data_IF_136556817811
#
_entry.id   IF_136556817811
#
_cell.length_a   1.000
_cell.length_b   1.000
_cell.length_c   1.000
_cell.angle_alpha   90.00
_cell.angle_beta   90.00
_cell.angle_gamma   90.00
#
_symmetry.space_group_name_H-M   'P 1'
#
loop_
_entity.id
_entity.type
_entity.pdbx_description
1 polymer ?
#
# COMPACT_ATOMS: atom_id res chain seq x y z
N UNK A 1 -4.02 9.66 -27.31
CA UNK A 1 -3.30 8.98 -28.98
C UNK A 1 -2.09 9.01 -28.76
N UNK A 2 -1.10 10.18 -28.28
CA UNK A 2 0.03 10.54 -29.05
C UNK A 2 0.88 10.46 -28.07
N UNK A 3 0.79 9.89 -26.82
CA UNK A 3 1.93 9.16 -25.48
C UNK A 3 2.42 10.73 -24.45
N UNK A 4 1.58 11.99 -24.85
CA UNK A 4 2.51 13.13 -25.10
C UNK A 4 1.44 14.11 -23.55
N UNK A 5 1.65 14.27 -22.47
CA UNK A 5 0.93 14.85 -21.18
C UNK A 5 1.75 16.41 -20.98
N UNK A 6 1.21 16.83 -20.33
CA UNK A 6 1.44 17.87 -19.45
C UNK A 6 1.45 17.53 -17.52
N UNK A 7 2.38 16.93 -17.32
CA UNK A 7 2.86 16.80 -15.80
C UNK A 7 2.48 17.81 -14.94
N UNK A 8 1.96 19.45 -15.06
CA UNK A 8 1.85 20.02 -14.12
C UNK A 8 0.85 20.79 -14.84
N UNK A 9 -0.41 20.88 -14.77
CA UNK A 9 -1.50 21.85 -15.46
C UNK A 9 -1.66 22.27 -14.44
N UNK A 10 -1.34 23.46 -13.79
CA UNK A 10 -1.79 24.24 -12.59
C UNK A 10 -2.43 25.37 -13.36
N UNK A 11 -3.61 25.87 -12.30
CA UNK A 11 -4.24 27.04 -12.44
C UNK A 11 -3.79 28.03 -13.51
N UNK A 12 -2.26 28.22 -12.64
CA UNK A 12 -2.24 29.61 -13.16
C UNK A 12 -1.39 29.28 -14.81
N UNK A 13 -1.24 28.52 -15.21
CA UNK A 13 -0.80 27.78 -16.74
C UNK A 13 -1.87 27.57 -17.70
N UNK A 14 -2.95 27.47 -16.95
CA UNK A 14 -3.91 27.37 -18.22
C UNK A 14 -5.40 28.37 -17.84
N UNK A 15 -5.90 28.76 -18.91
CA UNK A 15 -7.15 29.79 -18.92
C UNK A 15 -8.48 28.75 -19.95
N UNK A 16 -9.43 29.62 -19.40
CA UNK A 16 -10.85 28.85 -20.46
C UNK A 16 -11.12 29.59 -21.27
N UNK A 17 -11.34 30.11 -22.68
CA UNK A 17 -11.52 30.64 -23.85
C UNK A 17 -13.30 31.20 -23.42
N UNK A 18 -13.42 32.13 -23.68
CA UNK A 18 -15.08 32.29 -23.82
C UNK A 18 -16.13 30.84 -24.73
N UNK A 19 -15.77 30.28 -25.50
CA UNK A 19 -16.54 29.22 -25.88
C UNK A 19 -15.99 28.11 -25.47
N UNK A 20 -15.33 28.36 -24.10
CA UNK A 20 -14.87 27.15 -23.16
C UNK A 20 -14.08 26.07 -23.58
N UNK A 21 -12.83 26.43 -24.56
CA UNK A 21 -11.60 25.57 -25.17
C UNK A 21 -10.53 25.85 -23.96
N UNK A 22 -10.02 24.79 -23.85
CA UNK A 22 -8.72 25.17 -22.57
C UNK A 22 -7.62 26.28 -23.54
N UNK A 23 -6.39 26.97 -22.97
CA UNK A 23 -5.80 27.47 -23.30
C UNK A 23 -4.76 27.63 -22.57
N UNK A 24 -3.56 26.25 -23.31
CA UNK A 24 -2.00 26.28 -22.13
C UNK A 24 -1.26 27.44 -22.52
N UNK A 25 -0.43 28.03 -21.45
CA UNK A 25 0.26 29.60 -21.26
C UNK A 25 1.80 28.81 -21.65
N UNK A 26 1.64 27.29 -20.61
CA UNK A 26 3.23 27.31 -19.96
C UNK A 26 3.34 25.79 -20.65
N UNK A 27 4.49 24.97 -21.32
CA UNK A 27 4.76 23.79 -21.75
C UNK A 27 6.03 23.05 -21.05
N UNK A 28 6.69 23.69 -20.38
CA UNK A 28 7.98 23.66 -19.63
C UNK A 28 8.13 22.19 -19.02
N UNK A 29 6.88 21.59 -18.48
CA UNK A 29 6.61 20.11 -18.00
C UNK A 29 5.76 19.30 -18.65
N UNK A 30 6.03 19.03 -20.45
CA UNK A 30 5.66 18.43 -20.91
C UNK A 30 6.56 16.91 -21.11
N UNK A 31 6.06 16.08 -20.92
CA UNK A 31 6.30 14.75 -21.19
C UNK A 31 6.03 13.67 -22.43
N UNK A 32 6.97 12.76 -22.96
CA UNK A 32 6.70 11.50 -23.94
C UNK A 32 6.79 10.08 -23.29
N UNK A 33 5.57 9.91 -23.11
CA UNK A 33 5.78 7.90 -22.29
C UNK A 33 5.88 7.06 -24.12
N UNK A 34 6.66 5.92 -24.01
CA UNK A 34 6.89 4.98 -24.86
C UNK A 34 5.67 4.28 -25.05
N UNK A 35 5.26 3.80 -26.36
CA UNK A 35 4.05 2.79 -26.71
C UNK A 35 4.04 2.31 -25.43
N UNK A 36 4.84 1.27 -25.38
CA UNK A 36 5.05 -0.32 -24.28
C UNK A 36 5.03 -0.20 -22.65
N UNK A 37 5.44 1.36 -22.16
CA UNK A 37 5.37 1.59 -21.17
C UNK A 37 4.19 2.39 -21.07
N UNK A 38 3.34 3.13 -22.30
CA UNK A 38 2.05 3.15 -21.89
C UNK A 38 1.24 2.41 -21.79
N UNK A 39 1.32 1.40 -22.59
CA UNK A 39 0.32 0.52 -22.29
C UNK A 39 0.24 -0.41 -21.19
N UNK A 40 1.49 -0.66 -20.50
CA UNK A 40 1.33 -1.05 -19.28
C UNK A 40 1.12 -0.02 -17.80
N UNK A 41 1.10 1.07 -18.34
CA UNK A 41 0.78 1.86 -17.46
C UNK A 41 -1.16 2.02 -17.50
N UNK A 42 -0.87 2.14 -18.91
CA UNK A 42 -3.10 2.48 -18.83
C UNK A 42 -3.39 0.74 -18.15
N UNK A 43 -2.69 -0.44 -18.23
CA UNK A 43 -3.66 -1.64 -17.84
C UNK A 43 -3.23 -1.56 -15.82
N UNK A 44 -1.98 -0.90 -15.62
CA UNK A 44 -2.25 -0.78 -14.10
C UNK A 44 -2.88 0.48 -13.62
N UNK A 45 -3.73 1.38 -14.32
CA UNK A 45 -4.68 2.22 -13.79
C UNK A 45 -5.82 1.74 -14.12
N UNK A 46 -6.13 0.87 -15.18
CA UNK A 46 -7.22 -0.41 -14.98
C UNK A 46 -7.40 -0.81 -14.15
N UNK A 47 -6.55 -1.86 -14.00
CA UNK A 47 -6.51 -2.35 -12.53
C UNK A 47 -6.72 -2.18 -11.43
N UNK A 48 -6.16 -0.84 -10.99
CA UNK A 48 -6.63 0.51 -9.96
C UNK A 48 -8.28 0.83 -10.37
N UNK A 49 -8.97 1.22 -11.11
CA UNK A 49 -10.22 1.47 -11.51
C UNK A 49 -11.34 0.50 -10.76
N UNK A 50 -10.90 -0.45 -11.44
CA UNK A 50 -11.91 -1.19 -11.19
C UNK A 50 -11.42 -2.79 -9.67
N UNK A 51 -10.50 -2.09 -8.76
CA UNK A 51 -10.12 -2.86 -7.64
C UNK A 51 -9.30 -4.17 -8.35
N UNK A 52 -8.93 -4.62 -8.93
CA UNK A 52 -8.33 -5.66 -9.62
C UNK A 52 -6.67 -5.47 -9.14
N UNK A 53 -6.14 -6.32 -8.09
CA UNK A 53 -4.85 -6.44 -7.52
C UNK A 53 -4.27 -7.32 -8.60
N UNK A 54 -4.46 -8.38 -9.00
CA UNK A 54 -3.69 -9.38 -9.66
C UNK A 54 -3.20 -8.16 -11.08
N UNK A 55 -3.77 -7.67 -11.38
CA UNK A 55 -4.10 -7.09 -12.60
C UNK A 55 -2.65 -5.61 -12.29
N UNK A 56 -2.86 -4.94 -11.15
CA UNK A 56 -2.06 -4.10 -10.80
C UNK A 56 -0.14 -4.97 -10.46
N UNK A 57 0.12 -5.63 -9.85
CA UNK A 57 0.36 -6.45 -9.35
C UNK A 57 1.20 -6.67 -11.24
N UNK A 58 0.71 -7.07 -11.53
CA UNK A 58 1.07 -7.82 -12.96
C UNK A 58 1.80 -7.15 -13.52
N UNK A 59 0.90 -5.80 -14.30
CA UNK A 59 1.27 -4.50 -14.52
C UNK A 59 3.00 -3.50 -13.99
N UNK A 60 2.93 -4.00 -12.49
CA UNK A 60 3.82 -2.90 -12.21
C UNK A 60 5.38 -3.81 -12.36
N UNK A 61 4.96 -5.56 -11.88
CA UNK A 61 5.99 -6.43 -12.58
C UNK A 61 6.49 -5.90 -13.83
N UNK A 62 5.53 -5.81 -15.14
CA UNK A 62 5.93 -5.86 -16.35
C UNK A 62 6.70 -3.96 -16.61
N UNK A 63 6.33 -3.31 -15.64
CA UNK A 63 6.85 -1.93 -15.67
C UNK A 63 8.16 -1.61 -15.05
N UNK A 64 8.95 -2.97 -14.50
CA UNK A 64 10.11 -3.09 -13.52
C UNK A 64 9.85 -1.97 -12.47
N UNK A 65 8.19 -1.61 -11.92
CA UNK A 65 8.50 -0.95 -10.58
C UNK A 65 8.28 -2.07 -9.53
N UNK A 66 8.15 -3.17 -9.61
CA UNK A 66 8.39 -4.07 -8.66
C UNK A 66 9.22 -5.34 -8.95
N UNK A 67 10.26 -5.68 -8.04
CA UNK A 67 10.68 -6.91 -8.10
C UNK A 67 10.15 -8.53 -8.43
N UNK A 68 10.13 -9.41 -9.19
CA UNK A 68 9.14 -10.60 -9.18
C UNK A 68 9.59 -11.69 -8.96
N UNK A 69 8.64 -12.60 -7.94
CA UNK A 69 9.52 -12.72 -6.53
C UNK A 69 7.95 -14.34 -6.40
N UNK A 70 9.00 -15.28 -5.91
CA UNK A 70 8.10 -16.20 -5.95
C UNK A 70 6.53 -16.65 -5.36
N UNK A 71 6.62 -16.01 -4.56
CA UNK A 71 5.18 -16.24 -3.74
C UNK A 71 4.70 -14.38 -3.80
N UNK A 72 4.18 -13.92 -5.15
CA UNK A 72 3.32 -12.42 -5.34
C UNK A 72 1.86 -12.74 -4.52
N UNK A 73 1.73 -13.30 -3.62
CA UNK A 73 0.29 -13.52 -2.53
C UNK A 73 -0.02 -12.18 -1.29
N UNK A 74 1.16 -12.27 -1.01
CA UNK A 74 1.31 -10.86 0.26
C UNK A 74 1.31 -9.54 -0.45
N UNK A 75 2.18 -9.63 -1.46
CA UNK A 75 1.66 -8.15 -2.51
C UNK A 75 0.40 -8.10 -2.44
N UNK A 76 -0.44 -9.03 -3.64
CA UNK A 76 -1.45 -9.00 -3.93
C UNK A 76 -2.50 -8.40 -3.30
N UNK A 77 -2.13 -9.33 -2.00
CA UNK A 77 -2.93 -8.99 -0.66
C UNK A 77 -3.38 -7.72 0.02
N UNK A 78 -1.81 -7.32 -0.36
CA UNK A 78 -1.75 -5.69 0.02
C UNK A 78 -2.10 -4.86 -0.75
N UNK A 79 -1.75 -4.85 -1.91
CA UNK A 79 -2.25 -4.02 -3.08
C UNK A 79 -3.80 -4.08 -3.12
N UNK A 80 -4.38 -5.12 -2.75
CA UNK A 80 -6.10 -5.26 -2.74
C UNK A 80 -6.37 -4.39 -2.05
N UNK A 81 -5.78 -4.83 -0.15
CA UNK A 81 -6.30 -3.41 0.60
C UNK A 81 -5.90 -2.17 0.66
N UNK A 82 -4.84 -2.07 -0.22
CA UNK A 82 -4.73 -0.45 -0.31
C UNK A 82 -5.60 0.02 -1.52
N UNK A 83 -6.34 -0.67 -2.67
CA UNK A 83 -7.69 -0.59 -3.39
C UNK A 83 -8.69 -0.53 -2.53
N UNK A 84 -9.23 -1.24 -1.40
CA UNK A 84 -10.11 -1.12 -1.26
C UNK A 84 -10.04 0.28 0.11
N UNK A 85 -9.67 0.57 1.00
CA UNK A 85 -9.19 1.30 1.63
C UNK A 85 -8.93 2.51 1.01
N UNK A 86 -8.25 3.13 -0.04
CA UNK A 86 -7.38 4.29 -0.34
C UNK A 86 -8.22 5.19 -1.48
N UNK A 87 -8.69 3.86 -2.36
CA UNK A 87 -9.18 4.49 -3.62
C UNK A 87 -10.43 5.82 -3.42
N UNK A 88 -11.37 5.56 -2.55
CA UNK A 88 -12.11 6.49 -1.87
C UNK A 88 -11.91 7.78 -1.20
N UNK A 89 -10.71 7.65 -1.31
CA UNK A 89 -10.34 8.94 -0.59
C UNK A 89 -8.83 9.92 -1.20
N UNK A 90 -9.49 11.50 -1.33
CA UNK A 90 -8.48 12.47 -2.08
C UNK A 90 -7.04 11.61 -1.56
N UNK A 91 -6.55 11.90 -3.27
CA UNK A 91 -5.34 12.32 -3.30
C UNK A 91 -4.46 12.43 -2.39
N UNK A 92 -4.72 13.97 -2.22
CA UNK A 92 -4.20 15.04 -1.22
C UNK A 92 -3.32 14.50 0.17
N UNK A 93 -4.50 13.79 0.48
CA UNK A 93 -4.23 13.27 2.08
C UNK A 93 -3.69 12.06 2.33
N UNK A 94 -3.10 11.71 1.29
CA UNK A 94 -2.11 10.41 0.86
C UNK A 94 -0.72 10.55 -0.04
N UNK A 95 0.38 10.60 1.14
CA UNK A 95 1.23 10.74 0.76
C UNK A 95 2.01 9.83 -0.42
N UNK A 96 2.08 10.09 -1.39
CA UNK A 96 3.37 9.03 -2.29
C UNK A 96 4.39 7.93 -1.71
N UNK A 97 4.87 9.16 -0.35
CA UNK A 97 5.65 8.50 0.46
C UNK A 97 5.27 7.66 1.72
N UNK A 98 3.80 7.60 1.94
CA UNK A 98 3.19 6.55 2.40
C UNK A 98 2.56 5.67 2.43
N UNK A 99 2.18 5.49 1.29
CA UNK A 99 1.95 4.42 0.06
C UNK A 99 3.53 3.48 -0.12
N UNK A 100 4.39 4.68 -0.60
CA UNK A 100 5.56 3.98 -0.91
C UNK A 100 5.96 3.01 0.35
N UNK A 101 6.39 3.80 1.97
CA UNK A 101 6.99 2.47 2.88
C UNK A 101 5.80 1.73 3.47
N UNK A 102 4.33 1.61 3.03
CA UNK A 102 3.53 0.55 3.37
C UNK A 102 3.86 -0.24 2.43
N UNK A 103 4.14 0.05 0.82
CA UNK A 103 4.46 -1.21 0.27
C UNK A 103 5.50 -1.64 0.40
N UNK A 104 6.50 -0.89 0.63
CA UNK A 104 8.03 -1.30 1.04
C UNK A 104 7.73 -2.66 2.17
N UNK A 105 7.18 -2.13 3.15
CA UNK A 105 7.22 -2.99 4.32
C UNK A 105 6.45 -4.34 3.88
N UNK A 106 5.36 -4.15 3.20
CA UNK A 106 4.90 -5.01 2.61
C UNK A 106 5.43 -6.28 1.54
N UNK A 107 6.41 -4.93 0.31
CA UNK A 107 6.91 -6.22 -0.15
C UNK A 107 8.27 -7.39 0.30
N UNK A 108 8.14 -7.66 0.99
CA UNK A 108 9.42 -8.07 1.57
C UNK A 108 10.57 -8.20 1.66
N UNK A 109 10.89 -6.55 2.04
CA UNK A 109 12.63 -6.28 1.51
C UNK A 109 12.56 -5.59 0.20
N UNK A 110 11.76 -6.19 -0.59
CA UNK A 110 12.33 -5.81 -2.00
C UNK A 110 12.20 -4.27 -2.60
N UNK A 111 13.35 -3.72 -2.89
CA UNK A 111 13.17 -2.04 -2.98
C UNK A 111 12.07 -2.20 -4.02
N UNK A 112 10.84 -1.45 -3.60
CA UNK A 112 9.68 -0.70 -4.26
C UNK A 112 10.43 0.44 -5.66
N UNK A 113 10.69 0.13 -6.88
CA UNK A 113 11.25 1.19 -7.01
C UNK A 113 9.97 2.20 -8.56
N UNK A 114 9.72 2.83 -7.46
CA UNK A 114 8.93 3.83 -9.38
C UNK A 114 9.50 3.63 -10.45
N UNK A 115 9.45 4.07 -11.69
CA UNK A 115 10.14 4.16 -12.49
C UNK A 115 9.55 5.94 -12.35
N UNK A 116 10.68 6.71 -12.79
CA UNK A 116 10.94 8.12 -12.96
C UNK A 116 9.48 8.65 -13.50
N UNK A 117 9.08 7.99 -14.64
CA UNK A 117 8.04 9.08 -15.49
C UNK A 117 6.63 8.57 -14.73
N UNK A 118 6.14 7.53 -13.63
CA UNK A 118 5.26 7.37 -12.59
C UNK A 118 5.19 8.68 -11.66
N UNK A 119 6.11 9.35 -11.24
CA UNK A 119 6.21 10.34 -10.37
C UNK A 119 5.22 11.72 -11.61
N UNK A 120 5.85 11.59 -12.84
CA UNK A 120 5.40 12.78 -13.44
C UNK A 120 3.93 12.71 -13.84
N UNK A 121 3.55 11.23 -14.22
CA UNK A 121 1.90 10.91 -14.31
C UNK A 121 1.19 11.33 -12.67
N UNK A 122 1.71 10.89 -11.72
CA UNK A 122 0.94 11.42 -10.25
C UNK A 122 0.52 12.44 -9.83
N UNK A 123 1.81 13.59 -10.16
CA UNK A 123 1.58 15.02 -10.03
C UNK A 123 1.02 15.38 -11.37
N UNK A 124 0.82 15.34 -12.59
CA UNK A 124 -0.29 15.78 -12.95
C UNK A 124 -1.69 15.08 -12.44
N UNK A 125 -1.85 14.08 -12.20
CA UNK A 125 -3.21 13.17 -11.44
C UNK A 125 -3.26 14.34 -10.26
N UNK A 126 -2.42 14.49 -9.51
CA UNK A 126 -2.86 15.29 -7.97
C UNK A 126 -2.99 17.04 -8.28
N UNK A 127 -2.27 17.74 -9.62
CA UNK A 127 -2.35 18.87 -9.79
C UNK A 127 -4.09 18.91 -10.52
N UNK A 128 -4.63 18.19 -11.56
CA UNK A 128 -5.73 18.13 -11.95
C UNK A 128 -7.26 17.95 -11.15
N UNK A 129 -7.04 16.94 -10.05
CA UNK A 129 -7.40 16.95 -8.90
C UNK A 129 -7.60 17.90 -7.77
N UNK A 130 -6.66 18.74 -7.73
CA UNK A 130 -7.04 19.63 -7.15
C UNK A 130 -7.06 20.90 -7.31
N UNK A 131 -7.30 21.11 -9.10
CA UNK A 131 -7.79 22.04 -9.63
C UNK A 131 -9.16 21.87 -9.89
N UNK A 132 -9.59 20.59 -10.19
CA UNK A 132 -11.25 20.17 -9.97
C UNK A 132 -11.82 20.56 -8.38
N UNK A 133 -11.16 20.33 -7.42
CA UNK A 133 -11.68 20.32 -6.43
C UNK A 133 -11.84 22.13 -6.41
N UNK A 134 -11.02 22.60 -6.63
CA UNK A 134 -11.00 24.33 -6.48
C UNK A 134 -12.18 24.98 -7.79
N UNK A 135 -12.73 23.93 -8.44
CA UNK A 135 -13.85 24.35 -8.99
C UNK A 135 -15.15 23.63 -8.49
N UNK A 136 -15.25 22.49 -8.14
CA UNK A 136 -16.54 21.59 -7.64
C UNK A 136 -15.85 20.43 -6.95
N UNK A 137 -16.37 21.00 -5.08
CA UNK A 137 -15.64 20.13 -4.23
C UNK A 137 -15.97 18.83 -3.97
N UNK A 138 -16.90 18.01 -4.69
CA UNK A 138 -17.43 16.92 -4.90
C UNK A 138 -16.76 15.81 -6.34
N UNK A 139 -15.91 16.98 -7.17
CA UNK A 139 -14.85 16.42 -8.15
C UNK A 139 -14.38 15.31 -7.49
N UNK A 140 -14.00 14.18 -8.26
CA UNK A 140 -13.57 12.67 -8.10
C UNK A 140 -12.46 12.80 -9.56
N UNK A 141 -11.55 12.64 -9.60
CA UNK A 141 -10.65 12.93 -11.26
C UNK A 141 -10.65 11.24 -11.56
N UNK A 142 -10.48 10.19 -10.56
CA UNK A 142 -11.10 8.68 -10.80
C UNK A 142 -11.62 8.38 -11.92
N UNK A 143 -13.07 8.91 -11.26
CA UNK A 143 -14.51 8.80 -11.89
C UNK A 143 -14.54 9.36 -13.24
N UNK A 144 -14.33 10.23 -13.45
CA UNK A 144 -14.05 11.03 -14.75
C UNK A 144 -13.50 10.73 -15.70
N UNK A 145 -12.15 10.42 -14.94
CA UNK A 145 -10.77 9.31 -16.24
C UNK A 145 -11.54 7.79 -16.45
N UNK A 146 -12.21 7.19 -15.78
CA UNK A 146 -12.81 5.98 -16.32
C UNK A 146 -13.25 5.96 -17.25
N UNK A 147 -14.51 6.71 -17.88
CA UNK A 147 -14.89 6.53 -19.26
C UNK A 147 -13.81 6.48 -20.20
N UNK A 148 -12.81 7.74 -19.97
CA UNK A 148 -11.87 8.01 -20.93
C UNK A 148 -10.64 6.49 -21.08
N UNK A 149 -10.10 5.91 -19.98
CA UNK A 149 -9.58 5.10 -19.71
C UNK A 149 -10.36 3.38 -20.72
N UNK A 150 -11.34 3.86 -20.54
CA UNK A 150 -12.31 2.37 -21.27
C UNK A 150 -12.51 2.69 -22.77
N UNK A 151 -11.93 4.26 -23.04
CA UNK A 151 -12.25 4.78 -24.63
C UNK A 151 -10.55 4.02 -25.36
N UNK A 152 -10.02 4.35 -24.71
CA UNK A 152 -8.06 4.20 -25.23
C UNK A 152 -8.29 2.65 -25.26
N UNK A 153 -8.92 2.22 -24.43
CA UNK A 153 -8.26 0.67 -24.61
C UNK A 153 -9.25 -0.02 -25.44
N UNK A 154 -10.37 0.10 -25.83
CA UNK A 154 -11.52 -0.30 -26.74
C UNK A 154 -11.22 0.66 -28.15
N UNK A 155 -10.81 1.44 -28.51
CA UNK A 155 -10.22 2.47 -29.41
C UNK A 155 -8.52 2.15 -29.76
N UNK A 156 -7.75 1.40 -28.92
CA UNK A 156 -6.23 1.10 -28.70
C UNK A 156 -5.49 0.10 -29.68
N UNK A 157 -6.39 -0.61 -30.25
CA UNK A 157 -5.71 -1.50 -31.76
C UNK A 157 -5.98 -1.14 -32.67
N UNK A 158 -5.73 -0.34 -32.97
CA UNK A 158 -5.18 0.44 -34.28
C UNK A 158 -3.66 -0.23 -34.75
N UNK A 159 -2.58 -0.73 -33.86
CA UNK A 159 -1.41 -0.77 -34.43
C UNK A 159 -1.09 -2.38 -34.28
N UNK A 160 -1.51 -3.42 -34.66
CA UNK A 160 -0.84 -4.71 -35.15
C UNK A 160 -0.39 -5.39 -34.00
N UNK A 161 -1.16 -5.38 -32.76
CA UNK A 161 -0.49 -6.95 -31.99
C UNK A 161 -1.66 -8.02 -31.83
N UNK A 162 -1.38 -8.79 -33.02
CA UNK A 162 -1.76 -9.82 -33.10
C UNK A 162 -2.24 -10.98 -32.63
N UNK A 163 -1.90 -10.97 -31.22
CA UNK A 163 -1.77 -11.42 -29.68
C UNK A 163 -2.74 -11.05 -28.78
N UNK A 164 -3.25 -9.92 -28.60
CA UNK A 164 -4.42 -9.24 -27.08
C UNK A 164 -5.73 -9.76 -27.85
N UNK A 165 -6.15 -9.56 -28.80
CA UNK A 165 -7.75 -9.97 -29.24
C UNK A 165 -7.56 -11.47 -29.47
N UNK A 166 -6.73 -12.13 -29.72
CA UNK A 166 -7.60 -13.64 -29.71
C UNK A 166 -7.20 -14.26 -28.16
N UNK A 167 -6.33 -13.47 -27.05
CA UNK A 167 -6.21 -14.21 -26.01
C UNK A 167 -7.74 -13.53 -25.28
N UNK A 168 -8.61 -12.67 -25.06
CA UNK A 168 -9.46 -12.63 -24.81
C UNK A 168 -10.88 -13.08 -25.05
N UNK A 169 -10.80 -13.63 -26.32
CA UNK A 169 -11.65 -14.40 -27.21
C UNK A 169 -11.41 -16.26 -26.55
N UNK A 170 -9.95 -15.97 -26.96
CA UNK A 170 -9.46 -17.63 -26.98
C UNK A 170 -10.01 -18.16 -25.00
N UNK A 171 -9.90 -16.57 -23.94
CA UNK A 171 -9.45 -17.04 -22.30
C UNK A 171 -11.28 -17.06 -22.29
N UNK A 172 -12.07 -16.33 -22.55
CA UNK A 172 -13.89 -16.55 -22.38
C UNK A 172 -14.15 -17.54 -23.45
N UNK A 173 -13.17 -18.15 -24.18
CA UNK A 173 -13.78 -19.26 -24.64
C UNK A 173 -13.39 -20.96 -23.92
N UNK A 174 -12.14 -20.26 -23.20
CA UNK A 174 -11.50 -22.05 -22.48
C UNK A 174 -11.97 -21.71 -21.15
N UNK A 175 -12.63 -20.55 -20.51
CA UNK A 175 -14.05 -20.18 -19.49
C UNK A 175 -15.02 -20.87 -19.48
N UNK A 176 -15.17 -20.69 -20.56
CA UNK A 176 -16.99 -21.19 -21.03
C UNK A 176 -16.56 -23.23 -21.75
N UNK A 177 -15.49 -23.48 -21.64
CA UNK A 177 -15.36 -24.68 -21.91
C UNK A 177 -14.84 -25.52 -20.77
N UNK A 178 -14.50 -24.54 -19.67
CA UNK A 178 -14.55 -25.00 -18.33
C UNK A 178 -15.57 -25.17 -17.24
N UNK A 179 -16.76 -24.15 -17.99
CA UNK A 179 -17.81 -24.45 -17.06
C UNK A 179 -18.70 -25.84 -17.76
N UNK A 180 -18.34 -26.27 -18.84
CA UNK A 180 -18.85 -27.51 -18.96
C UNK A 180 -18.07 -29.00 -18.76
N UNK A 181 -17.20 -29.08 -18.33
CA UNK A 181 -16.57 -30.01 -17.41
C UNK A 181 -16.61 -30.52 -16.08
N UNK A 182 -18.04 -29.36 -15.17
CA UNK A 182 -17.69 -29.60 -13.87
C UNK A 182 -18.63 -31.40 -13.96
N UNK A 183 -18.49 -32.08 -14.94
CA UNK A 183 -19.32 -33.59 -14.56
C UNK A 183 -18.38 -34.52 -14.02
N UNK A 184 -16.40 -34.17 -14.68
CA UNK A 184 -16.01 -35.23 -13.60
C UNK A 184 -14.27 -34.98 -14.14
N UNK A 185 -13.25 -34.70 -12.79
CA UNK A 185 -11.94 -34.56 -13.45
C UNK A 185 -11.50 -33.64 -12.36
N UNK A 186 -11.00 -34.74 -10.62
CA UNK A 186 -9.95 -33.39 -10.05
C UNK A 186 -9.01 -32.66 -10.22
N UNK A 187 -9.21 -31.56 -10.24
CA UNK A 187 -8.55 -30.36 -10.34
C UNK A 187 -7.12 -31.05 -10.06
N UNK A 188 -5.82 -30.44 -10.87
CA UNK A 188 -4.53 -30.36 -11.40
C UNK A 188 -3.83 -30.03 -10.11
N UNK A 189 -4.74 -28.96 -9.23
CA UNK A 189 -4.11 -28.29 -7.96
C UNK A 189 -3.80 -29.05 -6.56
N UNK A 190 -3.89 -30.25 -6.46
CA UNK A 190 -3.68 -31.51 -6.22
C UNK A 190 -2.33 -32.17 -6.32
N UNK A 191 -1.90 -31.78 -6.84
CA UNK A 191 -0.19 -32.10 -8.07
C UNK A 191 0.76 -31.49 -7.76
N UNK A 192 0.14 -29.95 -7.39
CA UNK A 192 1.52 -28.85 -7.59
C UNK A 192 1.70 -29.08 -5.63
N UNK A 193 0.22 -29.16 -4.97
CA UNK A 193 0.86 -29.25 -3.24
C UNK A 193 1.05 -30.41 -2.99
N UNK A 194 0.88 -31.87 -3.72
CA UNK A 194 1.58 -32.84 -3.32
C UNK A 194 2.99 -32.95 -3.86
N UNK A 195 3.72 -32.49 -5.06
CA UNK A 195 4.75 -31.97 -5.10
C UNK A 195 5.59 -31.64 -4.21
N UNK A 196 5.09 -30.30 -3.76
CA UNK A 196 5.34 -29.79 -2.50
C UNK A 196 5.79 -29.97 -0.85
N UNK A 197 4.31 -31.63 -0.98
CA UNK A 197 4.51 -32.25 0.16
C UNK A 197 5.46 -33.43 0.22
N UNK A 198 6.19 -33.86 -0.94
CA UNK A 198 6.81 -35.02 -0.73
C UNK A 198 8.46 -34.13 -1.10
N UNK A 199 8.89 -33.44 -1.14
CA UNK A 199 10.34 -32.50 -1.26
C UNK A 199 11.03 -31.66 -0.17
N UNK A 200 9.58 -32.31 0.97
CA UNK A 200 9.88 -32.05 2.92
C UNK A 200 10.35 -30.84 3.31
N UNK A 201 9.63 -29.42 2.39
CA UNK A 201 10.24 -28.24 2.19
C UNK A 201 8.96 -27.29 2.79
N UNK A 202 7.84 -28.42 3.39
CA UNK A 202 6.96 -27.15 3.96
C UNK A 202 7.72 -26.61 5.33
N UNK A 203 8.43 -25.54 5.19
CA UNK A 203 8.19 -24.53 6.02
C UNK A 203 7.29 -23.36 6.27
N UNK A 204 6.54 -23.84 6.86
CA UNK A 204 5.30 -22.88 7.38
C UNK A 204 5.79 -21.71 8.36
N UNK A 205 6.38 -20.71 7.21
CA UNK A 205 7.00 -19.44 8.15
C UNK A 205 5.56 -18.51 8.36
N UNK A 206 4.76 -18.96 9.24
CA UNK A 206 3.98 -17.71 9.51
C UNK A 206 4.83 -16.45 10.28
N UNK A 207 5.05 -16.10 9.48
CA UNK A 207 5.55 -14.52 10.00
C UNK A 207 3.91 -13.85 9.54
N UNK A 208 3.22 -14.17 10.64
CA UNK A 208 1.99 -13.37 10.52
C UNK A 208 2.85 -11.87 11.18
N UNK A 209 1.98 -11.00 10.21
CA UNK A 209 2.86 -9.50 10.42
C UNK A 209 1.79 -9.50 11.72
N UNK A 210 0.34 -9.86 11.85
CA UNK A 210 -0.20 -9.54 13.04
C UNK A 210 0.62 -10.52 14.58
N UNK A 211 1.53 -11.57 14.35
CA UNK A 211 2.16 -12.38 15.10
C UNK A 211 2.96 -10.99 15.78
N UNK A 212 4.13 -10.33 14.49
CA UNK A 212 4.95 -9.67 14.84
C UNK A 212 4.40 -8.48 15.63
N UNK A 213 3.14 -7.89 15.67
CA UNK A 213 2.44 -6.82 16.08
C UNK A 213 2.23 -6.95 17.47
N UNK A 214 1.72 -8.82 17.88
CA UNK A 214 1.10 -9.00 18.83
C UNK A 214 2.35 -9.36 19.72
N UNK A 215 3.77 -9.50 19.29
CA UNK A 215 4.95 -9.83 20.36
C UNK A 215 4.95 -8.32 20.30
N UNK A 216 5.43 -7.30 19.79
CA UNK A 216 5.52 -6.18 20.28
C UNK A 216 5.04 -5.74 20.86
N UNK A 217 3.20 -5.50 20.47
CA UNK A 217 2.21 -5.67 22.26
C UNK A 217 2.30 -6.06 23.26
N UNK A 218 2.65 -7.31 23.25
CA UNK A 218 3.48 -8.53 24.65
C UNK A 218 4.87 -7.67 25.00
N UNK A 219 5.73 -7.42 24.34
CA UNK A 219 6.71 -7.07 24.88
C UNK A 219 6.95 -5.66 25.72
N UNK A 220 5.68 -5.06 24.93
CA UNK A 220 5.88 -3.00 26.07
C UNK A 220 4.97 -3.57 27.12
N UNK A 221 3.91 -5.22 26.84
CA UNK A 221 2.64 -5.21 28.32
C UNK A 221 4.10 -6.12 29.48
N UNK A 222 4.76 -6.64 29.06
CA UNK A 222 5.74 -7.47 29.80
C UNK A 222 6.42 -6.20 30.35
N UNK A 223 7.10 -5.31 29.14
CA UNK A 223 7.91 -4.28 30.42
C UNK A 223 7.33 -3.44 31.11
N UNK A 224 6.12 -3.03 31.01
CA UNK A 224 4.97 -2.22 31.73
C UNK A 224 5.01 -2.99 32.84
N UNK A 225 4.51 -4.34 33.19
CA UNK A 225 4.12 -5.20 34.20
C UNK A 225 6.01 -5.47 35.22
N UNK A 226 7.18 -5.52 34.85
CA UNK A 226 8.42 -5.27 35.25
C UNK A 226 8.52 -4.05 36.05
N UNK A 227 8.43 -2.92 35.43
CA UNK A 227 8.16 -1.98 35.82
C UNK A 227 7.34 -1.69 37.09
N UNK A 228 5.68 -2.20 37.02
CA UNK A 228 4.87 -1.92 37.91
C UNK A 228 4.99 -2.67 39.07
N UNK A 229 6.16 -4.08 39.10
CA UNK A 229 6.44 -4.80 40.21
C UNK A 229 7.49 -4.00 40.99
N UNK A 230 8.69 -3.50 39.77
CA UNK A 230 9.72 -2.84 40.79
C UNK A 230 8.95 -1.92 41.72
N UNK A 231 7.91 -1.11 40.97
CA UNK A 231 7.64 0.30 41.86
C UNK A 231 6.87 -0.38 43.34
N UNK A 232 6.28 -1.40 42.79
CA UNK A 232 5.73 -2.20 44.66
C UNK A 232 6.49 -2.53 45.54
N UNK A 233 7.52 -3.09 44.59
CA UNK A 233 8.79 -3.88 45.68
C UNK A 233 9.62 -2.97 46.24
N UNK A 234 10.09 -1.51 45.51
CA UNK A 234 10.18 -0.65 46.30
C UNK A 234 9.52 -0.32 47.15
N UNK A 235 8.79 0.08 46.92
CA UNK A 235 7.45 0.66 48.03
C UNK A 235 7.12 0.14 49.26
N UNK A 236 7.20 -0.85 48.94
CA UNK A 236 6.79 -1.76 50.40
C UNK A 236 8.21 -1.97 50.95
N UNK A 237 8.89 -2.07 50.03
CA UNK A 237 10.47 -2.07 50.90
C UNK A 237 10.88 -1.03 51.48
N UNK A 238 10.58 0.15 50.75
CA UNK A 238 10.90 1.90 51.67
C UNK A 238 10.27 1.63 53.14
N UNK A 239 8.36 0.77 52.99
CA UNK A 239 7.51 1.44 53.98
C UNK A 239 8.11 0.54 54.75
N UNK A 240 8.75 -0.89 54.94
CA UNK A 240 9.38 -2.06 55.75
C UNK A 240 10.38 -1.29 56.70
N UNK A 241 11.20 -0.17 55.71
CA UNK A 241 13.08 0.36 56.08
C UNK A 241 12.61 1.12 56.78
N UNK A 242 11.22 2.10 56.72
CA UNK A 242 10.76 3.37 57.24
C UNK A 242 9.98 3.03 58.54
N UNK A 243 9.59 2.09 58.72
CA UNK A 243 8.74 1.35 60.38
C UNK A 243 10.16 0.83 60.71
N UNK A 244 11.26 0.08 60.34
CA UNK A 244 12.15 -0.16 61.22
C UNK A 244 13.16 0.80 61.42
N UNK A 245 12.73 2.11 61.79
CA UNK A 245 14.06 3.34 61.81
C UNK A 245 14.99 3.43 61.38
N UNK A 246 15.40 2.40 59.59
CA UNK A 246 16.13 2.69 58.87
C UNK A 246 15.98 3.97 57.73
N UNK A 247 15.43 5.10 58.37
CA UNK A 247 15.71 6.20 57.28
C UNK A 247 16.05 6.65 56.29
N UNK A 248 17.53 6.18 56.24
CA UNK A 248 18.49 6.95 55.06
C UNK A 248 18.00 5.92 53.92
N UNK A 249 18.13 4.57 54.56
CA UNK A 249 17.81 3.03 53.36
C UNK A 249 16.38 3.35 52.69
N UNK A 250 15.05 4.01 53.91
CA UNK A 250 13.50 3.47 52.66
C UNK A 250 13.79 4.86 52.49
N UNK A 251 14.78 6.11 52.37
CA UNK A 251 14.60 7.35 51.26
C UNK A 251 15.31 6.69 49.91
N UNK A 252 16.54 6.13 49.92
CA UNK A 252 16.96 5.37 48.91
C UNK A 252 16.00 4.53 48.06
N UNK A 253 15.36 3.19 49.00
CA UNK A 253 14.02 2.83 48.52
C UNK A 253 12.87 3.97 47.70
N UNK A 254 12.89 4.16 48.55
CA UNK A 254 11.74 5.68 47.80
C UNK A 254 12.17 6.46 46.42
N UNK A 255 13.59 6.61 46.87
CA UNK A 255 14.13 7.43 45.41
C UNK A 255 13.82 6.08 44.16
N UNK A 256 14.39 4.92 44.39
CA UNK A 256 14.30 4.06 43.47
C UNK A 256 12.67 4.07 43.25
N UNK A 257 11.78 3.58 43.74
CA UNK A 257 10.42 3.35 43.56
C UNK A 257 10.07 4.95 42.82
N UNK A 258 10.47 6.21 43.01
CA UNK A 258 9.98 7.24 42.23
C UNK A 258 10.74 6.94 40.64
N UNK A 259 11.64 6.34 40.41
CA UNK A 259 12.38 6.71 39.17
C UNK A 259 11.85 5.49 38.29
N UNK A 260 11.74 4.03 39.04
CA UNK A 260 10.76 3.31 38.19
C UNK A 260 9.36 3.61 37.98
N UNK A 261 8.73 4.69 39.14
CA UNK A 261 7.27 5.05 38.22
C UNK A 261 7.18 6.07 37.37
N UNK A 262 8.74 6.56 37.34
CA UNK A 262 8.29 8.15 36.25
C UNK A 262 9.03 6.72 34.83
N UNK A 263 9.35 6.02 34.49
CA UNK A 263 10.10 4.85 33.62
C UNK A 263 8.92 4.42 32.94
N UNK A 264 8.08 3.83 33.80
CA UNK A 264 6.29 3.76 33.46
C UNK A 264 5.66 4.10 33.12
N UNK A 265 5.41 5.61 33.10
CA UNK A 265 4.48 6.82 32.91
C UNK A 265 5.72 6.98 31.33
N UNK A 266 6.82 7.01 31.53
CA UNK A 266 7.52 7.40 29.60
C UNK A 266 7.03 6.10 29.10
N UNK A 267 6.74 4.90 29.75
CA UNK A 267 6.75 3.75 28.80
C UNK A 267 5.34 3.70 28.29
N UNK A 268 4.52 4.34 28.90
CA UNK A 268 2.92 4.40 28.53
C UNK A 268 2.14 5.49 27.68
N UNK A 269 3.38 6.46 27.98
CA UNK A 269 3.61 7.73 26.79
C UNK A 269 3.76 6.91 25.52
N UNK A 270 4.49 6.51 25.58
CA UNK A 270 5.43 5.87 24.04
C UNK A 270 4.25 4.93 23.57
N UNK A 271 4.04 3.96 24.51
CA UNK A 271 2.95 2.75 23.99
C UNK A 271 1.66 4.14 23.18
N UNK A 272 0.83 5.08 23.93
CA UNK A 272 -0.11 5.55 23.34
C UNK A 272 0.50 6.02 22.72
N UNK A 273 1.20 6.89 22.17
CA UNK A 273 2.01 7.53 21.01
C UNK A 273 2.13 6.66 19.45
N UNK A 274 2.29 5.37 19.83
CA UNK A 274 2.67 4.70 19.33
C UNK A 274 1.00 3.72 18.46
N UNK A 275 0.21 3.24 19.83
CA UNK A 275 -0.98 3.39 19.10
C UNK A 275 -2.00 4.25 18.58
N UNK A 276 -1.36 5.72 18.62
CA UNK A 276 -2.41 6.85 17.80
C UNK A 276 -1.46 6.80 16.74
N UNK A 277 -0.58 6.59 16.34
CA UNK A 277 0.14 6.87 14.44
C UNK A 277 -0.56 5.86 13.91
N UNK A 278 -0.92 4.42 14.07
CA UNK A 278 -1.08 3.78 13.36
C UNK A 278 -2.67 3.40 13.66
#
# INVERSE_FOLDING_TARGET
NDGFFHADPRPGNIAVSPDGSLIFYDFGMMWRVNPITREKLMDTFFGIAQKDADRVVTSLVALGALAEAEDMGPVRRSVQYMLDNFMDKPFEDQSVAAISDDLYEIAYDQPFRFPATFTFVMRAFSTLEGVGKGLDPEFNFMEVAKPFAMQIMTNGNGSKSNGLSESIIGELGRQAAQVSSTALGLPRRFEDTLEKLDRGDIRIRVRSTETDRALRRVSGVNMGTNYTLLVCAFTVSATILFVNQYIWLAMLSALLAAAAGIALIRLMIRLDRLDRMF
#
